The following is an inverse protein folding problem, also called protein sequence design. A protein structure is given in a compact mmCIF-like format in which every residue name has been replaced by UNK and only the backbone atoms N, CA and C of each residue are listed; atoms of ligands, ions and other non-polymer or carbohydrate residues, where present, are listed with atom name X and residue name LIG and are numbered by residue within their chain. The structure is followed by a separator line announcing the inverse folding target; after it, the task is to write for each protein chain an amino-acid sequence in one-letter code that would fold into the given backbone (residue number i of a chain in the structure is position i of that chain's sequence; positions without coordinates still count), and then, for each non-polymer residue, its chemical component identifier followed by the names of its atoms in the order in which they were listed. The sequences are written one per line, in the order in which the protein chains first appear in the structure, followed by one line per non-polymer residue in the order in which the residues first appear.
data_IF_806395044909
#
_entry.id   IF_806395044909
#
_cell.length_a   1.000
_cell.length_b   1.000
_cell.length_c   1.000
_cell.angle_alpha   90.00
_cell.angle_beta   90.00
_cell.angle_gamma   90.00
#
_symmetry.space_group_name_H-M   'P 1'
#
loop_
_entity.id
_entity.type
_entity.pdbx_description
1 polymer ?
#
# COMPACT_ATOMS: atom_id res chain seq x y z
N UNK A 1 -3.29 -0.90 28.04
CA UNK A 1 -2.40 -1.68 27.32
C UNK A 1 -1.29 -0.89 27.22
N UNK A 2 -0.24 -1.16 26.91
CA UNK A 2 1.16 -0.75 26.69
C UNK A 2 1.19 -0.60 24.92
N UNK A 3 1.55 0.45 24.77
CA UNK A 3 1.34 0.76 23.13
C UNK A 3 2.68 -0.07 22.82
N UNK A 4 3.59 -1.00 22.99
CA UNK A 4 4.27 -1.39 22.30
C UNK A 4 4.29 -2.81 22.19
N UNK A 5 3.19 -3.58 23.25
CA UNK A 5 2.75 -4.96 22.46
C UNK A 5 1.64 -4.84 21.46
N UNK A 6 0.69 -3.75 21.54
CA UNK A 6 -0.38 -3.62 20.15
C UNK A 6 0.75 -3.52 19.35
N UNK A 7 2.00 -2.99 19.07
CA UNK A 7 2.41 -3.02 17.61
C UNK A 7 3.25 -4.30 17.44
N UNK A 8 3.54 -5.08 18.21
CA UNK A 8 4.25 -6.42 18.26
C UNK A 8 2.94 -7.14 17.48
N UNK A 9 2.03 -7.10 18.15
CA UNK A 9 0.89 -8.03 17.66
C UNK A 9 0.10 -7.83 16.47
N UNK A 10 0.21 -6.90 15.98
CA UNK A 10 -0.49 -6.00 15.16
C UNK A 10 0.64 -6.34 13.75
N UNK A 11 1.85 -6.53 13.62
CA UNK A 11 3.03 -6.70 13.03
C UNK A 11 2.82 -8.24 12.80
N UNK A 12 2.47 -8.97 13.58
CA UNK A 12 2.36 -10.75 13.20
C UNK A 12 0.92 -10.72 12.70
N UNK A 13 -0.09 -10.35 13.06
CA UNK A 13 -1.14 -10.12 12.17
C UNK A 13 -0.99 -9.90 10.81
N UNK A 14 -0.26 -8.93 10.57
CA UNK A 14 0.02 -8.69 9.19
C UNK A 14 0.99 -9.59 8.46
N UNK A 15 2.30 -10.03 9.11
CA UNK A 15 2.22 -11.76 9.07
C UNK A 15 1.79 -12.70 8.22
N UNK A 16 0.97 -13.13 9.34
CA UNK A 16 -0.30 -13.72 9.21
C UNK A 16 -1.19 -13.70 7.87
N UNK A 17 -1.27 -12.46 7.84
CA UNK A 17 -2.36 -11.61 6.69
C UNK A 17 -1.85 -12.45 4.89
N UNK A 18 0.06 -11.87 5.46
CA UNK A 18 0.69 -11.93 4.12
C UNK A 18 0.66 -13.20 3.67
N UNK A 19 0.66 -14.35 5.23
CA UNK A 19 0.86 -16.42 4.87
C UNK A 19 -0.91 -16.54 3.77
N UNK A 20 -1.71 -15.84 4.64
CA UNK A 20 -2.72 -16.52 4.03
C UNK A 20 -3.51 -15.43 2.54
N UNK A 21 -2.58 -14.57 2.06
CA UNK A 21 -2.47 -14.06 0.71
C UNK A 21 -1.92 -14.97 0.27
N UNK A 22 -0.69 -15.22 0.28
CA UNK A 22 0.18 -16.45 -0.95
C UNK A 22 -0.71 -17.46 -0.78
N UNK A 23 -1.40 -18.09 0.12
CA UNK A 23 -2.28 -19.04 0.20
C UNK A 23 -3.17 -18.73 -0.71
N UNK A 24 -4.12 -17.91 -1.58
CA UNK A 24 -5.20 -17.62 -1.79
C UNK A 24 -6.32 -17.65 -1.08
N UNK A 25 -6.32 -17.23 0.32
CA UNK A 25 -7.09 -17.64 1.06
C UNK A 25 -7.34 -16.07 2.00
N UNK A 26 -8.07 -14.89 0.52
CA UNK A 26 -8.19 -13.55 0.98
C UNK A 26 -8.68 -13.24 2.02
N UNK A 27 -10.30 -14.10 2.38
CA UNK A 27 -10.94 -13.80 3.74
C UNK A 27 -10.35 -13.72 4.79
N UNK A 28 -9.41 -14.91 5.12
CA UNK A 28 -8.90 -14.91 6.31
C UNK A 28 -7.66 -13.90 6.39
N UNK A 29 -7.12 -13.34 5.38
CA UNK A 29 -6.24 -12.33 4.93
C UNK A 29 -6.99 -11.14 5.45
N UNK A 30 -7.98 -10.82 4.74
CA UNK A 30 -8.67 -9.60 5.45
C UNK A 30 -8.99 -9.78 6.24
N UNK A 31 -9.67 -10.62 7.68
CA UNK A 31 -9.61 -10.78 8.82
C UNK A 31 -8.35 -10.39 9.68
N UNK A 32 -7.27 -11.17 9.46
CA UNK A 32 -5.85 -10.92 10.21
C UNK A 32 -5.76 -9.55 9.73
N UNK A 33 -5.63 -8.56 8.62
CA UNK A 33 -5.58 -7.22 8.37
C UNK A 33 -6.42 -6.36 9.30
N UNK A 34 -7.03 -6.85 9.47
CA UNK A 34 -8.60 -5.70 10.17
C UNK A 34 -7.95 -5.75 11.37
N UNK A 35 -7.64 -7.12 11.84
CA UNK A 35 -7.40 -7.21 13.44
C UNK A 35 -6.22 -6.83 13.59
N UNK A 36 -5.07 -6.50 12.46
CA UNK A 36 -3.68 -5.48 12.35
C UNK A 36 -4.32 -3.90 12.48
N UNK A 37 -5.37 -3.34 11.87
CA UNK A 37 -6.20 -2.35 11.42
C UNK A 37 -6.76 -1.58 13.14
N UNK A 38 -6.90 -2.53 13.44
CA UNK A 38 -8.00 -2.66 14.83
C UNK A 38 -6.71 -2.53 16.05
N UNK A 39 -5.65 -3.27 15.86
CA UNK A 39 -4.80 -2.56 17.13
C UNK A 39 -3.82 -1.12 16.92
N UNK A 40 -3.17 -1.13 15.27
CA UNK A 40 -2.69 -0.08 15.20
C UNK A 40 -3.30 0.42 13.56
N UNK A 41 -4.35 1.56 13.97
CA UNK A 41 -5.23 1.83 12.65
C UNK A 41 -4.64 3.27 11.76
N UNK A 42 -2.85 3.76 12.12
CA UNK A 42 -2.41 4.39 11.57
C UNK A 42 -1.07 4.12 10.91
N UNK A 43 -1.27 2.85 10.29
CA UNK A 43 -0.26 2.10 9.93
C UNK A 43 -0.47 1.84 8.41
N UNK A 44 -0.11 2.62 7.29
CA UNK A 44 -0.56 2.55 5.96
C UNK A 44 -0.57 1.51 4.96
N UNK A 45 0.57 0.54 5.42
CA UNK A 45 0.24 -0.62 5.20
C UNK A 45 -0.49 -2.05 5.48
N UNK A 46 -0.99 -1.91 5.76
CA UNK A 46 -2.03 -2.87 6.66
C UNK A 46 -3.79 -2.59 5.32
N UNK A 47 -3.91 -1.08 5.54
CA UNK A 47 -4.68 -0.76 4.85
C UNK A 47 -4.59 -1.22 3.36
N UNK A 48 -3.33 -1.16 2.64
CA UNK A 48 -2.98 -1.08 1.48
C UNK A 48 -3.23 -2.86 0.95
N UNK A 49 -2.24 -3.30 2.13
CA UNK A 49 -2.23 -4.91 1.56
C UNK A 49 -4.03 -5.43 1.88
N UNK A 50 -4.87 -4.86 3.26
CA UNK A 50 -5.92 -5.57 2.64
C UNK A 50 -7.04 -4.99 1.15
N UNK A 51 -6.54 -3.88 0.63
CA UNK A 51 -6.99 -3.35 -0.37
C UNK A 51 -6.94 -4.48 -1.60
N UNK A 52 -5.39 -4.69 -1.32
CA UNK A 52 -5.12 -6.12 -2.23
C UNK A 52 -5.90 -7.12 -2.15
N UNK A 53 -6.34 -7.40 -0.89
CA UNK A 53 -7.71 -8.67 -1.15
C UNK A 53 -8.72 -8.31 -1.16
N UNK A 54 -9.19 -7.35 -1.55
CA UNK A 54 -10.53 -6.72 -1.52
C UNK A 54 -10.47 -6.85 -3.24
N UNK A 55 -9.43 -6.52 -3.55
CA UNK A 55 -8.72 -5.81 -5.26
C UNK A 55 -9.12 -7.56 -5.89
N UNK A 56 -8.51 -8.70 -5.12
CA UNK A 56 -8.48 -10.25 -5.77
C UNK A 56 -10.08 -10.72 -5.73
N UNK A 57 -10.75 -9.93 -4.72
CA UNK A 57 -12.64 -10.37 -4.78
C UNK A 57 -13.30 -9.45 -5.54
N UNK A 58 -12.77 -8.47 -6.18
CA UNK A 58 -13.65 -7.58 -7.28
C UNK A 58 -14.12 -6.25 -6.54
N UNK A 59 -13.82 -6.52 -5.01
CA UNK A 59 -14.44 -5.36 -4.29
C UNK A 59 -14.24 -4.47 -4.20
N UNK A 60 -14.68 -3.65 -5.57
CA UNK A 60 -13.80 -2.51 -6.11
C UNK A 60 -14.18 -0.88 -5.07
N UNK A 61 -15.03 -1.29 -4.32
CA UNK A 61 -15.61 -0.17 -3.26
C UNK A 61 -14.50 -0.38 -2.16
N UNK A 62 -14.29 -1.52 -1.77
CA UNK A 62 -13.90 -1.34 -0.24
C UNK A 62 -11.75 -1.28 -0.39
N UNK A 63 -11.40 -1.75 -2.26
CA UNK A 63 -10.19 -1.13 -2.16
C UNK A 63 -10.19 0.15 -2.41
N UNK A 64 -11.07 0.85 -2.59
CA UNK A 64 -11.12 3.02 -2.89
C UNK A 64 -10.95 3.48 -1.19
N UNK A 65 -12.56 2.43 -0.63
CA UNK A 65 -12.32 3.17 1.00
C UNK A 65 -11.22 2.63 1.75
N UNK A 66 -10.10 1.85 1.75
CA UNK A 66 -8.94 1.08 2.08
C UNK A 66 -7.51 2.23 1.32
N UNK A 67 -7.59 2.71 0.35
CA UNK A 67 -6.30 3.27 -0.22
C UNK A 67 -6.30 4.43 0.12
N UNK A 68 -7.85 5.07 -0.19
CA UNK A 68 -8.04 6.45 0.61
C UNK A 68 -7.77 6.83 1.75
N UNK A 69 -7.46 5.93 2.56
CA UNK A 69 -7.52 5.81 4.13
C UNK A 69 -5.72 5.37 4.40
N UNK A 70 -5.23 4.89 3.97
CA UNK A 70 -3.55 4.36 3.39
C UNK A 70 -2.84 6.36 2.48
N UNK A 71 -3.66 6.71 1.89
CA UNK A 71 -3.30 7.77 1.15
C UNK A 71 -3.55 8.49 2.29
N UNK A 72 -4.30 9.03 3.40
CA UNK A 72 -4.48 9.73 4.16
C UNK A 72 -3.37 9.79 5.01
N UNK A 73 -2.64 8.85 5.44
CA UNK A 73 -1.66 8.26 6.44
C UNK A 73 -0.23 8.25 5.61
N UNK A 74 -0.19 8.13 4.21
CA UNK A 74 1.17 7.87 3.96
C UNK A 74 1.02 8.44 2.18
N UNK A 75 0.66 9.94 2.37
CA UNK A 75 0.81 10.82 0.92
C UNK A 75 1.07 10.33 -0.59
N UNK A 76 2.30 9.74 -0.03
CA UNK A 76 3.56 9.11 -1.42
C UNK A 76 3.08 7.66 -2.15
N UNK A 77 2.43 7.17 -1.06
CA UNK A 77 1.98 5.68 -1.00
C UNK A 77 1.79 5.31 -2.40
N UNK A 78 3.11 4.82 -3.16
CA UNK A 78 2.64 4.44 -4.55
C UNK A 78 1.55 3.48 -5.12
N UNK A 79 1.55 2.32 -4.20
CA UNK A 79 0.92 1.16 -4.09
C UNK A 79 -0.99 1.95 -3.75
N UNK A 80 -0.64 2.54 -2.93
CA UNK A 80 -2.33 3.30 -2.87
C UNK A 80 -3.08 4.00 -3.77
N UNK A 81 -2.18 4.53 -4.48
CA UNK A 81 -2.17 5.60 -5.77
C UNK A 81 -2.50 4.57 -6.91
N UNK A 82 -1.60 3.84 -7.06
CA UNK A 82 -2.29 2.56 -8.03
C UNK A 82 -3.26 2.07 -8.03
N UNK A 83 -3.69 1.56 -6.73
CA UNK A 83 -4.88 0.84 -6.27
C UNK A 83 -6.04 1.44 -6.29
N UNK A 84 -6.03 2.67 -5.77
CA UNK A 84 -6.91 3.86 -6.06
C UNK A 84 -7.27 3.92 -7.68
N UNK A 85 -6.56 4.45 -8.29
CA UNK A 85 -6.57 4.19 -9.87
C UNK A 85 -7.57 3.31 -10.88
N UNK A 86 -7.00 2.57 -10.05
CA UNK A 86 -7.31 1.07 -10.73
C UNK A 86 -9.29 0.81 -10.26
N UNK A 87 -9.35 1.28 -8.91
CA UNK A 87 -10.50 0.91 -8.83
C UNK A 87 -11.63 1.95 -9.16
N UNK A 88 -11.00 2.94 -9.57
CA UNK A 88 -11.74 4.65 -10.07
C UNK A 88 -12.18 4.08 -11.02
N UNK A 89 -10.71 3.42 -12.61
CA UNK A 89 -11.15 3.03 -13.48
C UNK A 89 -12.25 1.79 -13.35
N UNK A 90 -12.76 1.15 -12.72
CA UNK A 90 -13.54 0.24 -12.97
C UNK A 90 -14.89 0.40 -12.56
N UNK A 91 -14.66 1.18 -11.64
CA UNK A 91 -16.04 2.50 -11.02
C UNK A 91 -16.55 3.30 -12.29
N UNK A 92 -15.55 3.42 -13.72
CA UNK A 92 -16.16 4.49 -14.79
C UNK A 92 -15.60 6.02 -14.46
N UNK A 93 -15.30 6.01 -13.12
CA UNK A 93 -14.78 7.56 -12.56
C UNK A 93 -12.95 8.01 -13.47
N UNK A 94 -12.97 8.02 -14.91
CA UNK A 94 -12.02 7.99 -15.61
C UNK A 94 -10.95 8.72 -15.51
N UNK A 95 -11.57 9.79 -15.15
CA UNK A 95 -10.62 11.27 -14.80
C UNK A 95 -10.08 11.39 -13.70
N UNK A 96 -10.54 10.70 -12.35
CA UNK A 96 -9.92 10.78 -10.85
C UNK A 96 -8.84 9.60 -10.95
N UNK A 97 -9.36 8.45 -11.50
CA UNK A 97 -8.45 7.20 -12.09
C UNK A 97 -7.01 7.62 -12.54
N UNK A 98 -7.11 8.40 -14.03
CA UNK A 98 -6.16 8.99 -14.23
C UNK A 98 -5.25 9.94 -13.54
N UNK A 99 -5.57 10.38 -12.85
CA UNK A 99 -4.86 11.87 -12.63
C UNK A 99 -4.42 10.64 -10.95
N UNK A 100 -5.31 9.76 -10.28
CA UNK A 100 -4.33 9.36 -9.44
C UNK A 100 -3.08 8.28 -10.11
N UNK A 101 -3.33 7.37 -11.15
CA UNK A 101 -1.93 6.77 -11.55
C UNK A 101 -1.06 7.56 -12.45
N UNK A 102 -1.09 8.94 -12.64
CA UNK A 102 -0.28 10.16 -12.92
C UNK A 102 0.73 10.52 -11.87
N UNK A 103 0.55 10.16 -10.74
CA UNK A 103 1.23 10.63 -9.80
C UNK A 103 2.23 9.03 -9.20
N UNK A 104 1.53 8.46 -9.65
CA UNK A 104 1.94 6.64 -9.19
C UNK A 104 3.37 7.03 -10.28
N UNK A 105 3.65 7.37 -11.39
CA UNK A 105 3.88 7.75 -12.53
C UNK A 105 5.00 8.97 -12.25
N UNK A 106 4.85 10.09 -11.84
CA UNK A 106 6.05 11.09 -10.94
C UNK A 106 6.41 10.52 -9.79
N UNK A 107 5.86 9.94 -8.59
CA UNK A 107 6.77 9.71 -7.77
C UNK A 107 7.58 8.16 -8.36
N UNK A 108 7.50 7.39 -9.69
CA UNK A 108 8.58 6.34 -9.67
C UNK A 108 9.52 7.30 -10.55
N UNK A 109 9.16 7.63 -11.30
CA UNK A 109 10.31 8.77 -12.07
C UNK A 109 11.07 9.44 -11.06
N UNK A 110 10.77 10.32 -10.20
CA UNK A 110 11.19 11.35 -9.25
C UNK A 110 12.01 10.00 -8.19
N UNK A 111 11.80 9.12 -8.23
CA UNK A 111 12.86 8.00 -7.59
C UNK A 111 13.47 6.98 -7.97
N UNK A 112 13.33 7.14 -9.29
CA UNK A 112 14.13 6.55 -10.61
C UNK A 112 15.62 7.59 -10.39
N UNK A 113 15.12 8.75 -10.55
CA UNK A 113 16.51 9.88 -10.89
C UNK A 113 17.37 10.28 -9.97
N UNK A 114 16.17 10.05 -8.87
CA UNK A 114 16.90 10.17 -7.10
C UNK A 114 18.07 9.02 -6.89
N UNK A 115 17.73 7.84 -7.22
CA UNK A 115 18.80 5.95 -7.49
C UNK A 115 19.48 6.26 -8.08
N UNK A 116 19.34 6.87 -9.16
CA UNK A 116 20.39 7.32 -10.70
C UNK A 116 21.90 8.32 -10.20
N UNK A 117 21.08 9.56 -9.50
CA UNK A 117 22.09 9.99 -9.32
C UNK A 117 22.42 10.03 -8.11
N UNK A 118 22.71 8.97 -7.49
CA UNK A 118 23.07 8.43 -5.79
C UNK A 118 24.24 7.66 -6.74
N UNK A 119 23.93 6.69 -7.56
CA UNK A 119 25.10 5.50 -7.72
C UNK A 119 25.97 6.83 -8.54
N UNK A 120 25.76 7.81 -9.16
CA UNK A 120 26.27 7.96 -10.30
C UNK A 120 27.69 8.81 -9.29
N UNK A 121 27.57 9.48 -8.13
CA UNK A 121 28.29 10.01 -6.98
C UNK A 121 28.98 8.86 -6.34
N UNK A 122 28.52 7.57 -6.23
CA UNK A 122 28.95 6.95 -5.58
C UNK A 122 30.08 5.77 -5.80
N UNK A 123 30.24 6.07 -7.80
CA UNK A 123 31.45 6.18 -8.22
C UNK A 123 32.60 6.51 -8.35
N UNK A 124 31.79 7.93 -8.21
CA UNK A 124 33.18 9.34 -7.91
C UNK A 124 34.35 8.97 -6.95
N UNK A 125 33.61 8.54 -6.07
CA UNK A 125 34.11 8.23 -4.76
C UNK A 125 35.02 7.28 -4.18
N UNK A 126 34.59 6.20 -5.34
CA UNK A 126 35.17 4.94 -4.96
C UNK A 126 36.61 5.02 -6.20
N UNK A 127 36.57 5.35 -7.12
CA UNK A 127 37.72 5.86 -8.23
C UNK A 127 38.61 7.00 -7.87
N UNK A 128 38.92 6.91 -6.92
CA UNK A 128 39.91 7.95 -6.27
C UNK A 128 40.78 7.46 -5.18
#
# INVERSE_FOLDING_TARGET
MSPIVGSKQAEQLKQDGNSYFQKNRFGAAIDAYTEAITLCPNVPIYWTNRALCHRKRNDWQRVEEDCRKAIQLDHNSVKAHYYLGLALLQKEQYAEGVRELEKVSHCLLHMFKYLSGKWQLSIHQIGT
#
